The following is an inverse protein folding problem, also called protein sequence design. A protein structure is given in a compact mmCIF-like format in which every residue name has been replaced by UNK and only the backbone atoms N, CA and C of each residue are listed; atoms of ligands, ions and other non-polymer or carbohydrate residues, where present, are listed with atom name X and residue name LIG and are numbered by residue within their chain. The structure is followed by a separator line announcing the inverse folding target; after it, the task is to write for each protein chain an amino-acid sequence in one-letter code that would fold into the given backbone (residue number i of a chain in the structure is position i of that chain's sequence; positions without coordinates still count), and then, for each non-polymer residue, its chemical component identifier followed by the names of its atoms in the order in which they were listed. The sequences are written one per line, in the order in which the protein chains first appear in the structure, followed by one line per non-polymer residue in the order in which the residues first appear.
data_IF_048380968383
#
_entry.id   IF_048380968383
#
_cell.length_a   1.000
_cell.length_b   1.000
_cell.length_c   1.000
_cell.angle_alpha   90.00
_cell.angle_beta   90.00
_cell.angle_gamma   90.00
#
_symmetry.space_group_name_H-M   'P 1'
#
loop_
_entity.id
_entity.type
_entity.pdbx_description
1 polymer ?
#
# COMPACT_ATOMS: atom_id res chain seq x y z
N UNK A 1 22.22 -17.39 5.70
CA UNK A 1 20.89 -17.42 5.74
C UNK A 1 20.54 -16.69 5.50
N UNK A 2 19.53 -16.61 4.41
CA UNK A 2 19.30 -15.59 3.07
C UNK A 2 18.38 -14.65 3.53
N UNK A 3 19.10 -13.32 3.66
CA UNK A 3 18.26 -12.56 4.24
C UNK A 3 16.96 -12.04 3.76
N UNK A 4 15.51 -12.48 4.48
CA UNK A 4 14.47 -11.69 4.03
C UNK A 4 14.52 -10.54 3.53
N UNK A 5 13.92 -10.04 2.51
CA UNK A 5 13.46 -8.66 1.88
C UNK A 5 12.50 -8.20 3.02
N UNK A 6 13.44 -7.21 3.42
CA UNK A 6 12.47 -6.41 3.95
C UNK A 6 10.85 -6.35 3.85
N UNK A 7 9.91 -6.47 4.53
CA UNK A 7 8.85 -5.65 4.66
C UNK A 7 8.31 -4.92 3.70
N UNK A 8 8.51 -3.88 3.83
CA UNK A 8 8.32 -3.03 2.95
C UNK A 8 8.86 -3.13 1.30
N UNK A 9 10.49 -3.59 1.35
CA UNK A 9 10.40 -3.76 -0.44
C UNK A 9 9.55 -4.82 -0.95
N UNK A 10 9.11 -6.25 -0.45
CA UNK A 10 8.45 -7.03 -0.45
C UNK A 10 6.78 -6.57 -1.13
N UNK A 11 6.34 -5.45 -0.21
CA UNK A 11 4.74 -4.68 -0.50
C UNK A 11 5.26 -3.80 -1.53
N UNK A 12 6.23 -3.06 -1.57
CA UNK A 12 6.85 -2.25 -3.00
C UNK A 12 6.72 -3.48 -4.21
N UNK A 13 8.04 -4.23 -4.18
CA UNK A 13 7.58 -5.15 -5.42
C UNK A 13 6.28 -6.07 -5.91
N UNK A 14 5.79 -6.11 -4.65
CA UNK A 14 4.34 -6.65 -5.15
C UNK A 14 3.41 -5.46 -5.35
N UNK A 15 3.04 -4.29 -5.29
CA UNK A 15 2.21 -3.23 -5.69
C UNK A 15 3.23 -3.08 -7.10
N UNK A 16 4.46 -2.82 -7.85
CA UNK A 16 4.55 -2.40 -9.13
C UNK A 16 4.78 -4.18 -9.72
N UNK A 17 4.23 -5.01 -9.45
CA UNK A 17 3.74 -6.03 -10.15
C UNK A 17 2.16 -6.16 -10.64
N UNK A 18 0.97 -5.53 -9.27
CA UNK A 18 -0.10 -5.87 -9.89
C UNK A 18 -0.84 -4.82 -10.38
N UNK A 19 0.02 -3.32 -9.76
CA UNK A 19 -0.52 -2.07 -10.66
C UNK A 19 1.08 -1.48 -11.92
N UNK A 20 0.49 -0.76 -12.23
CA UNK A 20 1.65 0.23 -13.30
C UNK A 20 1.61 1.32 -12.65
N UNK A 21 2.77 2.12 -13.13
CA UNK A 21 2.89 3.88 -12.40
C UNK A 21 1.85 4.43 -12.66
N UNK A 22 1.26 4.41 -14.09
CA UNK A 22 -0.20 4.94 -14.07
C UNK A 22 -1.27 5.06 -13.29
N UNK A 23 -1.27 4.00 -13.02
CA UNK A 23 -2.93 3.51 -12.09
C UNK A 23 -2.69 3.59 -11.07
N UNK A 24 -1.14 3.97 -10.19
CA UNK A 24 -1.06 4.57 -9.22
C UNK A 24 -1.00 6.19 -8.93
N UNK A 25 -0.92 6.89 -10.11
CA UNK A 25 -0.53 8.16 -9.95
C UNK A 25 -2.10 8.51 -9.62
N UNK A 26 -2.12 9.85 -8.68
CA UNK A 26 -3.57 10.26 -8.74
C UNK A 26 -4.66 9.51 -7.87
N UNK A 27 -3.96 8.32 -7.16
CA UNK A 27 -4.91 7.61 -6.24
C UNK A 27 -4.46 7.54 -4.85
N UNK A 28 -5.80 7.18 -3.91
CA UNK A 28 -5.45 7.27 -2.74
C UNK A 28 -5.58 5.91 -2.22
N UNK A 29 -5.30 5.33 -1.36
CA UNK A 29 -5.53 3.58 -0.46
C UNK A 29 -7.07 3.44 -0.43
N UNK A 30 -7.57 4.74 0.41
CA UNK A 30 -8.80 4.42 1.14
C UNK A 30 -9.98 5.18 0.52
N UNK A 31 -9.30 6.60 -1.01
CA UNK A 31 -10.90 7.65 -1.97
C UNK A 31 -11.00 8.41 -0.26
N UNK A 32 -10.77 8.55 0.72
CA UNK A 32 -11.40 8.91 1.64
C UNK A 32 -10.19 10.68 1.67
N UNK A 33 -11.23 11.89 1.55
CA UNK A 33 -10.21 13.08 1.98
C UNK A 33 -9.45 13.26 3.47
N UNK A 34 -8.70 14.02 3.47
CA UNK A 34 -7.61 13.90 4.49
C UNK A 34 -8.19 15.04 5.48
N UNK A 35 -8.78 13.98 7.04
CA UNK A 35 -8.80 15.01 8.29
C UNK A 35 -8.04 16.06 8.33
N UNK A 36 -7.13 16.22 8.07
CA UNK A 36 -6.59 17.19 8.47
C UNK A 36 -6.30 18.59 7.19
N UNK A 37 -6.85 18.40 5.71
CA UNK A 37 -7.04 19.24 5.56
C UNK A 37 -8.67 19.71 4.93
N UNK A 38 -9.75 19.00 5.94
CA UNK A 38 -11.28 18.47 5.64
C UNK A 38 -12.01 20.41 5.38
N UNK A 39 -11.65 21.43 4.85
CA UNK A 39 -12.47 22.35 4.79
C UNK A 39 -13.76 21.82 3.81
N UNK A 40 -14.27 22.47 3.60
CA UNK A 40 -15.41 22.49 2.66
C UNK A 40 -15.17 22.82 1.27
N UNK A 41 -14.28 23.47 1.18
CA UNK A 41 -13.33 23.44 -0.41
C UNK A 41 -12.33 22.25 -0.92
N UNK A 42 -12.20 21.63 -0.04
CA UNK A 42 -10.94 20.83 -0.57
C UNK A 42 -11.83 19.06 -1.24
N UNK A 43 -13.23 19.39 -0.50
CA UNK A 43 -14.50 17.73 -1.17
C UNK A 43 -14.18 17.73 -3.02
N UNK A 44 -13.61 18.83 -3.59
CA UNK A 44 -13.37 18.73 -4.96
C UNK A 44 -12.46 17.82 -5.81
N UNK A 45 -11.32 17.67 -4.94
CA UNK A 45 -9.82 16.97 -4.90
C UNK A 45 -9.85 15.11 -4.83
N UNK A 46 -10.77 15.12 -4.59
CA UNK A 46 -10.90 13.41 -3.80
C UNK A 46 -9.98 12.46 -4.49
N UNK A 47 -8.88 12.21 -4.43
CA UNK A 47 -7.62 10.94 -5.21
C UNK A 47 -8.57 9.49 -4.99
N UNK A 48 -9.17 8.83 -5.95
CA UNK A 48 -10.14 7.91 -6.39
C UNK A 48 -9.15 7.25 -5.44
N UNK A 49 -10.16 5.92 -4.62
CA UNK A 49 -9.74 4.60 -3.92
C UNK A 49 -8.62 3.85 -5.14
N UNK A 50 -8.22 3.03 -4.10
CA UNK A 50 -7.52 2.01 -5.29
C UNK A 50 -8.19 0.87 -5.52
N UNK A 51 -7.84 0.28 -6.12
CA UNK A 51 -8.85 -1.26 -6.80
C UNK A 51 -8.78 -1.88 -5.78
N UNK A 52 -10.27 -2.13 -5.25
CA UNK A 52 -10.08 -3.33 -3.74
C UNK A 52 -9.74 -4.73 -4.49
N UNK A 53 -10.37 -4.92 -5.37
CA UNK A 53 -9.62 -6.49 -5.69
C UNK A 53 -8.29 -6.62 -6.10
N UNK A 54 -7.22 -5.69 -6.68
CA UNK A 54 -6.23 -5.69 -6.44
C UNK A 54 -5.56 -5.41 -5.26
N UNK A 55 -6.15 -4.69 -4.53
CA UNK A 55 -5.64 -4.73 -2.67
C UNK A 55 -6.29 -5.97 -2.31
N UNK A 56 -6.98 -6.74 -2.36
CA UNK A 56 -7.42 -7.93 -1.93
C UNK A 56 -6.36 -8.45 -2.18
N UNK A 57 -6.01 -8.31 -3.69
CA UNK A 57 -4.84 -9.58 -4.22
C UNK A 57 -3.69 -9.44 -3.67
N UNK A 58 -2.82 -8.25 -3.43
CA UNK A 58 -1.51 -7.57 -2.86
C UNK A 58 -1.70 -8.13 -0.97
N UNK A 59 -2.81 -8.01 -0.42
CA UNK A 59 -2.81 -8.61 1.08
C UNK A 59 -2.57 -10.28 1.32
N UNK A 60 -3.63 -10.85 0.15
CA UNK A 60 -3.30 -12.52 0.16
C UNK A 60 -1.68 -13.12 -0.32
N UNK A 61 -0.82 -11.72 -1.07
CA UNK A 61 0.49 -12.71 -1.38
C UNK A 61 1.34 -12.22 -0.23
N UNK A 62 0.65 -10.86 0.67
CA UNK A 62 1.74 -10.54 1.73
C UNK A 62 1.56 -11.46 3.03
N UNK A 63 0.10 -12.09 3.01
CA UNK A 63 -0.07 -12.91 4.05
C UNK A 63 0.60 -14.38 3.64
N UNK A 64 1.02 -14.66 2.28
CA UNK A 64 1.83 -15.69 1.74
C UNK A 64 2.89 -15.61 2.32
N UNK A 65 3.75 -14.02 2.14
CA UNK A 65 5.14 -13.80 2.43
C UNK A 65 5.16 -13.97 3.71
N UNK A 66 4.22 -13.45 4.43
CA UNK A 66 4.75 -13.58 6.12
C UNK A 66 4.40 -14.59 6.78
N UNK A 67 3.80 -15.93 5.95
CA UNK A 67 4.20 -17.18 6.56
C UNK A 67 5.06 -18.21 5.83
N UNK A 68 5.64 -17.81 4.77
CA UNK A 68 6.75 -18.15 4.73
C UNK A 68 8.12 -17.97 4.65
N UNK A 69 8.00 -16.54 5.41
CA UNK A 69 9.25 -15.71 6.34
C UNK A 69 8.37 -15.65 7.40
N UNK A 70 8.43 -16.26 8.13
CA UNK A 70 8.00 -16.33 9.83
C UNK A 70 9.70 -15.24 10.04
N UNK A 71 9.58 -13.97 9.57
CA UNK A 71 10.56 -12.98 10.56
C UNK A 71 9.64 -13.11 12.34
N UNK A 72 10.72 -12.92 13.15
CA UNK A 72 10.15 -12.83 15.03
C UNK A 72 9.40 -12.36 15.22
N UNK A 73 8.48 -11.24 14.36
CA UNK A 73 7.32 -10.53 14.94
C UNK A 73 6.15 -10.84 14.75
N UNK A 74 5.01 -10.28 15.42
CA UNK A 74 3.80 -10.79 15.35
C UNK A 74 3.20 -10.64 14.09
N UNK A 75 2.45 -11.31 13.47
CA UNK A 75 2.38 -11.95 11.68
C UNK A 75 0.53 -11.10 11.95
N UNK A 76 0.18 -10.80 12.95
CA UNK A 76 -0.77 -9.51 12.94
C UNK A 76 -0.26 -8.30 12.55
N UNK A 77 0.53 -8.17 13.35
CA UNK A 77 0.95 -6.63 13.55
C UNK A 77 1.43 -6.52 12.17
N UNK A 78 2.20 -7.93 11.59
CA UNK A 78 2.83 -7.11 10.58
C UNK A 78 1.79 -6.92 9.16
N UNK A 79 0.94 -7.72 9.11
CA UNK A 79 -0.58 -7.45 7.96
C UNK A 79 -1.13 -6.02 8.27
N UNK A 80 -0.90 -5.66 9.41
CA UNK A 80 -1.71 -4.20 9.87
C UNK A 80 -0.55 -3.14 9.28
N UNK A 81 0.64 -3.45 9.26
CA UNK A 81 1.18 -2.71 8.28
C UNK A 81 1.35 -2.80 7.15
N UNK A 82 0.49 -3.44 6.71
CA UNK A 82 0.28 -3.42 4.77
C UNK A 82 -0.26 -1.84 4.67
N UNK A 83 -1.25 -1.45 5.19
CA UNK A 83 -1.91 -0.46 5.15
C UNK A 83 -0.98 0.71 5.23
N UNK A 84 0.30 1.12 6.20
CA UNK A 84 0.86 1.90 5.90
C UNK A 84 2.05 2.12 4.66
N UNK A 85 2.57 0.52 4.64
CA UNK A 85 3.63 0.00 3.18
C UNK A 85 2.45 1.21 1.74
N UNK A 86 1.04 0.74 2.09
CA UNK A 86 0.72 0.82 1.02
C UNK A 86 0.29 2.76 0.55
N UNK A 87 0.46 3.28 2.15
CA UNK A 87 0.28 4.58 1.85
C UNK A 87 1.38 5.71 1.32
N UNK A 88 2.66 4.78 2.10
CA UNK A 88 4.15 4.98 1.31
C UNK A 88 4.09 5.01 0.23
N UNK A 89 4.17 3.58 -0.59
CA UNK A 89 4.40 3.65 -1.76
C UNK A 89 3.53 4.81 -2.78
N UNK A 90 2.49 4.93 -2.44
CA UNK A 90 1.41 5.75 -3.14
C UNK A 90 1.79 7.18 -3.10
N UNK A 91 2.84 7.65 -1.65
CA UNK A 91 3.55 8.76 -1.81
C UNK A 91 4.11 9.17 -2.37
N UNK A 92 5.28 7.97 -2.83
CA UNK A 92 6.59 7.92 -3.34
C UNK A 92 6.33 7.58 -5.24
N UNK A 93 5.69 7.08 -5.46
CA UNK A 93 4.74 6.71 -6.46
C UNK A 93 4.29 8.38 -6.95
N UNK A 94 3.58 8.92 -6.34
CA UNK A 94 3.23 10.69 -6.69
C UNK A 94 4.17 11.79 -6.79
N UNK A 95 5.65 11.57 -6.23
CA UNK A 95 6.59 12.08 -5.93
C UNK A 95 7.21 11.82 -7.29
N UNK A 96 7.18 10.50 -7.80
CA UNK A 96 8.73 10.62 -8.81
C UNK A 96 7.77 10.87 -10.37
N UNK A 97 6.18 11.29 -10.18
CA UNK A 97 5.47 11.76 -11.17
C UNK A 97 5.52 12.97 -11.58
#
# INVERSE_FOLDING_TARGET
MMESPSDQKFWNAALASIWTLDELLGRSVTGAPSRRRGGKRHRRHVKPGLNPIKMQAAKRAYRRYIRLFPTGGDPTARVKKARVYASASLVLANRNA
#
